data_IF_073589508174
#
_entry.id   IF_073589508174
#
_cell.length_a   1.000
_cell.length_b   1.000
_cell.length_c   1.000
_cell.angle_alpha   90.00
_cell.angle_beta   90.00
_cell.angle_gamma   90.00
#
_symmetry.space_group_name_H-M   'P 1'
#
loop_
_entity.id
_entity.type
_entity.pdbx_description
1 polymer ?
#
# COMPACT_ATOMS: atom_id res chain seq x y z
N UNK A 1 19.42 -30.83 7.84
CA UNK A 1 19.26 -31.58 6.08
C UNK A 1 19.01 -30.18 5.74
N UNK A 2 19.87 -29.17 5.57
CA UNK A 2 19.43 -27.79 4.72
C UNK A 2 20.85 -27.64 3.82
N UNK A 3 20.60 -28.21 3.00
CA UNK A 3 22.12 -28.10 1.58
C UNK A 3 21.50 -28.62 0.40
N UNK A 4 20.47 -27.69 -0.04
CA UNK A 4 20.16 -27.85 -1.73
C UNK A 4 19.05 -26.99 -2.20
N UNK A 5 19.48 -25.51 -2.00
CA UNK A 5 18.93 -24.14 -2.04
C UNK A 5 20.01 -23.89 -3.32
N UNK A 6 21.39 -23.75 -2.83
CA UNK A 6 22.88 -23.42 -3.62
C UNK A 6 22.77 -24.07 -4.67
N UNK A 7 22.52 -25.27 -5.15
CA UNK A 7 23.06 -25.93 -6.57
C UNK A 7 21.87 -25.77 -7.90
N UNK A 8 20.99 -24.97 -7.69
CA UNK A 8 20.02 -24.50 -9.10
C UNK A 8 20.44 -23.42 -9.74
N UNK A 9 21.13 -22.26 -8.80
CA UNK A 9 21.38 -21.20 -9.64
C UNK A 9 22.42 -21.08 -11.01
N UNK A 10 23.28 -22.34 -10.42
CA UNK A 10 24.68 -23.06 -11.42
C UNK A 10 24.70 -23.74 -12.32
N UNK A 11 23.69 -24.16 -12.54
CA UNK A 11 23.09 -24.87 -13.86
C UNK A 11 22.27 -25.08 -14.64
N UNK A 12 21.65 -23.16 -14.15
CA UNK A 12 20.62 -22.52 -15.14
C UNK A 12 20.71 -21.48 -16.24
N UNK A 13 22.32 -21.28 -16.29
CA UNK A 13 22.79 -20.12 -16.89
C UNK A 13 22.95 -20.15 -18.42
N UNK A 14 22.64 -21.45 -18.81
CA UNK A 14 22.81 -21.94 -19.90
C UNK A 14 21.60 -22.71 -21.33
N UNK A 15 20.35 -22.67 -20.80
CA UNK A 15 19.15 -23.71 -21.32
C UNK A 15 18.72 -22.47 -22.33
N UNK A 16 17.99 -22.55 -23.30
CA UNK A 16 17.44 -21.35 -24.12
C UNK A 16 16.12 -22.22 -24.43
N UNK A 17 14.72 -21.11 -23.82
CA UNK A 17 13.78 -21.28 -24.01
C UNK A 17 13.03 -20.73 -24.55
N UNK A 18 11.96 -21.34 -25.66
CA UNK A 18 11.24 -20.58 -26.37
C UNK A 18 9.72 -20.80 -25.53
N UNK A 19 9.34 -19.01 -25.26
CA UNK A 19 8.37 -19.10 -24.62
C UNK A 19 7.67 -18.58 -25.42
N UNK A 20 5.79 -18.36 -25.56
CA UNK A 20 5.23 -17.27 -26.18
C UNK A 20 4.54 -15.92 -25.05
N UNK A 21 5.09 -15.27 -26.18
CA UNK A 21 4.65 -13.29 -25.56
C UNK A 21 4.26 -12.59 -26.33
N UNK A 22 2.96 -12.19 -25.67
CA UNK A 22 2.40 -11.31 -26.51
C UNK A 22 3.26 -10.11 -26.78
N UNK A 23 2.51 -9.70 -28.03
CA UNK A 23 3.27 -8.66 -29.12
C UNK A 23 3.54 -7.81 -28.03
N UNK A 24 2.13 -6.85 -27.44
CA UNK A 24 2.77 -5.42 -26.66
C UNK A 24 3.66 -5.51 -25.76
N UNK A 25 3.50 -7.12 -24.98
CA UNK A 25 4.44 -6.60 -24.19
C UNK A 25 6.19 -6.92 -24.81
N UNK A 26 6.03 -7.97 -25.55
CA UNK A 26 7.48 -7.76 -26.53
C UNK A 26 7.78 -6.76 -26.90
N UNK A 27 6.87 -5.90 -27.30
CA UNK A 27 7.64 -4.37 -27.61
C UNK A 27 7.88 -4.26 -26.60
N UNK A 28 7.06 -3.53 -24.97
CA UNK A 28 7.85 -3.20 -24.31
C UNK A 28 9.33 -3.32 -23.62
N UNK A 29 9.59 -4.90 -23.45
CA UNK A 29 9.56 -5.43 -23.22
C UNK A 29 11.79 -5.27 -24.19
N UNK A 30 11.49 -4.82 -25.37
CA UNK A 30 12.87 -4.83 -26.36
C UNK A 30 12.82 -3.37 -25.63
N UNK A 31 11.88 -1.99 -26.08
CA UNK A 31 12.45 -0.72 -25.56
C UNK A 31 12.96 -0.30 -24.47
N UNK A 32 12.63 -1.54 -23.42
CA UNK A 32 13.10 -1.15 -21.75
C UNK A 32 14.65 -1.96 -22.22
N UNK A 33 14.85 -2.89 -22.73
CA UNK A 33 16.11 -3.70 -22.78
C UNK A 33 17.19 -2.17 -23.34
N UNK A 34 16.61 -1.41 -24.38
CA UNK A 34 17.30 -0.87 -25.52
C UNK A 34 17.40 0.58 -24.37
N UNK A 35 16.69 1.15 -23.19
CA UNK A 35 16.49 2.36 -22.59
C UNK A 35 17.78 1.66 -21.36
N UNK A 36 17.51 0.75 -20.87
CA UNK A 36 18.64 0.12 -19.94
C UNK A 36 20.07 -0.09 -20.31
N UNK A 37 19.98 -0.39 -21.71
CA UNK A 37 21.61 -1.04 -22.22
C UNK A 37 22.35 -2.24 -21.67
N UNK A 38 21.04 -2.91 -21.63
CA UNK A 38 20.93 -4.75 -21.56
C UNK A 38 20.30 -5.30 -22.38
N UNK A 39 20.87 -6.57 -22.51
CA UNK A 39 20.23 -7.69 -22.99
C UNK A 39 18.82 -8.39 -23.02
N UNK A 40 18.02 -8.24 -23.98
CA UNK A 40 16.26 -8.84 -23.44
C UNK A 40 16.21 -10.30 -22.68
N UNK A 41 17.08 -11.38 -22.81
CA UNK A 41 17.05 -11.85 -22.10
C UNK A 41 18.00 -12.04 -20.65
N UNK A 42 18.59 -10.83 -20.24
CA UNK A 42 19.16 -10.62 -18.94
C UNK A 42 17.63 -9.62 -18.06
N UNK A 43 17.08 -8.72 -19.12
CA UNK A 43 16.20 -8.40 -18.63
C UNK A 43 14.84 -9.22 -17.60
N UNK A 44 14.55 -10.35 -18.71
CA UNK A 44 13.53 -11.11 -18.67
C UNK A 44 14.02 -11.77 -17.61
N UNK A 45 15.36 -12.12 -17.43
CA UNK A 45 15.41 -13.07 -16.21
C UNK A 45 15.10 -12.30 -15.05
N UNK A 46 16.01 -11.10 -15.10
CA UNK A 46 15.85 -9.87 -13.58
C UNK A 46 14.27 -9.73 -13.64
N UNK A 47 13.29 -9.90 -14.10
CA UNK A 47 11.53 -9.48 -14.23
C UNK A 47 11.18 -10.26 -13.88
N UNK A 48 11.32 -11.74 -14.09
CA UNK A 48 10.82 -13.52 -13.95
C UNK A 48 11.30 -12.96 -12.34
N UNK A 49 12.63 -12.81 -11.82
CA UNK A 49 12.87 -13.06 -10.51
C UNK A 49 12.18 -12.53 -9.29
N UNK A 50 11.90 -11.26 -9.82
CA UNK A 50 11.39 -9.96 -9.03
C UNK A 50 10.13 -10.60 -8.92
N UNK A 51 9.47 -10.90 -10.24
CA UNK A 51 7.95 -11.11 -10.09
C UNK A 51 7.15 -11.75 -9.41
N UNK A 52 8.14 -13.17 -9.69
CA UNK A 52 8.00 -14.42 -8.50
C UNK A 52 8.45 -14.13 -7.07
N UNK A 53 9.37 -13.36 -6.85
CA UNK A 53 9.83 -13.13 -5.24
C UNK A 53 8.06 -11.98 -4.98
N UNK A 54 7.46 -11.50 -5.69
CA UNK A 54 6.41 -10.68 -5.88
C UNK A 54 5.19 -11.58 -5.61
N UNK A 55 5.13 -12.13 -5.94
CA UNK A 55 3.89 -13.06 -6.20
C UNK A 55 3.54 -14.11 -5.08
N UNK A 56 4.14 -13.85 -3.61
CA UNK A 56 3.84 -14.65 -2.54
C UNK A 56 3.50 -13.39 -1.71
N UNK A 57 3.80 -11.62 -1.60
CA UNK A 57 3.77 -10.87 -1.10
C UNK A 57 2.26 -9.91 -1.07
N UNK A 58 1.37 -9.96 -0.22
CA UNK A 58 0.29 -8.84 -0.24
C UNK A 58 1.02 -7.99 -0.50
N UNK A 59 0.65 -6.72 -1.12
CA UNK A 59 1.56 -5.68 -1.21
C UNK A 59 0.98 -4.68 0.04
N UNK A 60 2.17 -4.76 0.57
CA UNK A 60 1.73 -4.08 2.06
C UNK A 60 1.26 -2.61 1.83
N UNK A 61 0.12 -3.15 1.84
CA UNK A 61 -1.07 -1.57 1.70
C UNK A 61 -0.80 -1.27 3.37
N UNK A 62 -0.46 -0.13 3.06
CA UNK A 62 0.25 0.70 4.60
C UNK A 62 -1.04 0.87 5.14
N UNK A 63 -1.37 0.27 6.27
CA UNK A 63 -2.68 0.37 7.31
C UNK A 63 -3.49 1.55 6.99
N UNK A 64 -4.45 2.25 6.87
CA UNK A 64 -4.79 3.70 6.95
C UNK A 64 -4.06 3.97 8.40
N UNK A 65 -4.16 4.88 8.90
CA UNK A 65 -3.87 5.45 10.06
C UNK A 65 -4.66 7.03 10.09
N UNK A 66 -5.62 7.39 10.82
CA UNK A 66 -6.43 8.21 10.88
C UNK A 66 -5.13 9.26 11.53
N UNK A 67 -4.53 10.65 10.99
CA UNK A 67 -4.39 11.52 11.61
C UNK A 67 -5.18 12.37 13.22
N UNK A 68 -4.39 12.60 13.93
CA UNK A 68 -4.45 13.09 15.26
C UNK A 68 -4.07 14.20 15.80
N UNK A 69 -4.73 15.09 16.27
CA UNK A 69 -4.08 16.46 16.64
C UNK A 69 -4.56 16.31 18.49
N UNK A 70 -4.02 17.44 18.76
CA UNK A 70 -3.68 17.41 19.82
C UNK A 70 -4.61 18.81 20.47
N UNK A 71 -6.22 18.60 20.88
CA UNK A 71 -6.58 19.30 21.64
C UNK A 71 -6.43 19.97 22.48
N UNK A 72 -5.29 19.48 23.69
CA UNK A 72 -5.11 20.34 24.89
C UNK A 72 -5.97 19.53 25.94
N UNK A 73 -6.15 20.38 26.67
CA UNK A 73 -6.77 19.81 28.19
C UNK A 73 -7.94 20.22 28.16
N UNK A 74 -8.98 19.35 28.33
CA UNK A 74 -10.56 19.73 28.53
C UNK A 74 -11.02 20.96 29.33
N UNK A 75 -11.88 21.70 28.37
CA UNK A 75 -12.36 22.93 29.68
C UNK A 75 -13.40 22.66 30.09
N UNK A 76 -13.96 21.41 30.02
CA UNK A 76 -15.38 21.27 30.80
C UNK A 76 -15.43 19.88 31.27
N UNK A 77 -15.87 19.48 32.19
CA UNK A 77 -16.15 18.01 32.43
C UNK A 77 -16.77 17.10 31.32
N UNK A 78 -15.55 16.32 30.99
CA UNK A 78 -16.09 15.69 30.13
C UNK A 78 -16.48 13.72 30.01
N UNK A 79 -16.56 13.60 31.45
CA UNK A 79 -16.72 12.21 31.97
C UNK A 79 -18.60 11.87 31.61
N UNK A 80 -19.16 12.88 31.45
CA UNK A 80 -20.45 12.85 31.25
C UNK A 80 -20.56 13.98 30.06
N UNK A 81 -20.15 13.44 29.02
CA UNK A 81 -20.12 14.60 27.59
C UNK A 81 -21.84 14.33 27.23
N UNK A 82 -22.42 13.53 27.14
CA UNK A 82 -23.65 13.52 26.28
C UNK A 82 -24.53 14.25 27.32
N UNK A 83 -24.32 14.02 28.95
CA UNK A 83 -25.36 14.69 30.24
C UNK A 83 -24.82 16.35 29.83
N UNK A 84 -24.08 16.62 29.75
CA UNK A 84 -23.46 18.11 29.64
C UNK A 84 -24.20 18.81 28.44
N UNK A 85 -23.86 17.90 27.23
CA UNK A 85 -24.55 18.66 25.62
C UNK A 85 -26.03 18.67 26.37
N UNK A 86 -26.79 17.88 26.66
CA UNK A 86 -27.97 18.29 26.63
C UNK A 86 -28.35 19.19 27.46
N UNK A 87 -27.33 19.58 28.73
CA UNK A 87 -28.26 20.83 29.76
C UNK A 87 -27.92 22.06 28.60
N UNK A 88 -26.50 21.82 28.15
CA UNK A 88 -26.82 23.30 27.21
C UNK A 88 -27.47 23.15 25.97
N UNK A 89 -27.81 22.66 25.33
CA UNK A 89 -28.87 22.24 24.44
C UNK A 89 -30.19 22.90 25.14
N UNK A 90 -30.93 22.70 26.34
CA UNK A 90 -31.56 23.23 26.71
C UNK A 90 -31.45 24.06 27.62
N UNK A 91 -30.33 24.87 27.81
CA UNK A 91 -30.22 26.27 28.45
C UNK A 91 -30.20 27.00 26.86
N UNK A 92 -30.06 26.64 25.63
CA UNK A 92 -30.28 27.53 24.76
C UNK A 92 -30.99 27.30 24.25
N UNK A 93 -32.33 26.55 24.13
CA UNK A 93 -33.66 26.33 23.84
C UNK A 93 -34.07 27.31 24.60
N UNK A 94 -33.93 27.31 26.08
CA UNK A 94 -34.70 28.87 26.73
C UNK A 94 -34.52 30.08 26.23
N UNK A 95 -33.47 30.23 25.83
CA UNK A 95 -32.54 31.52 25.56
C UNK A 95 -33.21 31.94 23.96
N UNK A 96 -33.64 30.86 23.07
CA UNK A 96 -33.92 31.01 22.01
C UNK A 96 -35.54 30.88 21.92
N UNK A 97 -36.38 30.85 23.04
CA UNK A 97 -37.54 31.03 23.39
C UNK A 97 -37.97 32.08 23.67
N UNK A 98 -37.11 33.05 24.76
CA UNK A 98 -36.64 33.69 25.06
C UNK A 98 -36.86 35.16 24.10
N UNK A 99 -36.03 34.74 23.19
CA UNK A 99 -35.88 35.92 22.24
C UNK A 99 -36.88 35.78 21.27
N UNK A 100 -37.98 34.83 21.84
CA UNK A 100 -39.05 34.73 20.36
C UNK A 100 -38.28 34.59 18.77
N UNK A 101 -37.48 33.68 18.68
CA UNK A 101 -36.77 33.40 17.66
C UNK A 101 -36.50 31.50 17.58
#
# INVERSE_FOLDING_TARGET
MTTETQSFDAVMATMKTTLRIDDDLMRELKQRAQDEGVSLTKLINRLLRVGLLSSGRPSRQRRFRQETFSMGAPRADLVKALDLATRLEDVEIVRKLAMRK
#
